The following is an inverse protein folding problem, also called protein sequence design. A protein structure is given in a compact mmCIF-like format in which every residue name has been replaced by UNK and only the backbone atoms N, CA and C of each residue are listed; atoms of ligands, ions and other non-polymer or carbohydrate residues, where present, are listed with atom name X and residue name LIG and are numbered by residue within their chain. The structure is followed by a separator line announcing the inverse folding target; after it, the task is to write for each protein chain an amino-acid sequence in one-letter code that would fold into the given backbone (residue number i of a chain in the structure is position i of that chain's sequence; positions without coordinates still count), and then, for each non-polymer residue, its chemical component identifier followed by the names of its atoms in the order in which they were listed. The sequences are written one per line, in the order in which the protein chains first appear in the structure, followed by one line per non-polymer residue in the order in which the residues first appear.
data_IF_266657358869
#
_entry.id   IF_266657358869
#
_cell.length_a   1.000
_cell.length_b   1.000
_cell.length_c   1.000
_cell.angle_alpha   90.00
_cell.angle_beta   90.00
_cell.angle_gamma   90.00
#
_symmetry.space_group_name_H-M   'P 1'
#
loop_
_entity.id
_entity.type
_entity.pdbx_description
1 polymer ?
#
# COMPACT_ATOMS: atom_id res chain seq x y z
N UNK A 1 11.19 -24.65 1.21
CA UNK A 1 10.68 -23.92 2.70
C UNK A 1 9.63 -23.15 2.56
N UNK A 2 8.64 -23.55 3.99
CA UNK A 2 7.67 -22.66 3.88
C UNK A 2 7.61 -21.23 3.91
N UNK A 3 7.03 -20.45 3.86
CA UNK A 3 6.93 -18.85 3.64
C UNK A 3 5.92 -18.28 4.50
N UNK A 4 6.13 -17.16 5.15
CA UNK A 4 5.41 -16.97 6.13
C UNK A 4 3.76 -16.42 5.05
N UNK A 5 3.26 -16.41 6.10
CA UNK A 5 1.18 -16.21 5.05
C UNK A 5 1.65 -14.74 4.75
N UNK A 6 0.76 -14.29 2.90
CA UNK A 6 1.13 -13.27 2.68
C UNK A 6 2.49 -13.00 2.46
N UNK A 7 3.09 -13.73 1.97
CA UNK A 7 4.67 -13.21 1.34
C UNK A 7 4.09 -14.22 0.41
N UNK A 8 3.59 -15.32 -0.23
CA UNK A 8 3.82 -15.65 -1.40
C UNK A 8 2.41 -15.04 -2.48
N UNK A 9 2.47 -14.76 -3.57
CA UNK A 9 1.43 -14.43 -5.13
C UNK A 9 0.06 -15.73 -4.61
N UNK A 10 0.14 -16.78 -4.34
CA UNK A 10 -0.82 -18.00 -3.89
C UNK A 10 -1.38 -17.74 -2.45
N UNK A 11 -0.95 -16.80 -1.84
CA UNK A 11 -1.80 -16.43 -0.79
C UNK A 11 -2.94 -15.58 -0.82
N UNK A 12 -2.82 -14.65 -1.81
CA UNK A 12 -4.64 -14.57 -2.30
C UNK A 12 -5.26 -14.77 -3.34
N UNK A 13 -5.40 -15.91 -3.44
CA UNK A 13 -6.23 -16.64 -4.38
C UNK A 13 -6.62 -15.73 -5.53
N UNK A 14 -7.30 -15.57 -6.19
CA UNK A 14 -7.84 -14.55 -7.46
C UNK A 14 -7.96 -13.57 -6.69
N UNK A 15 -6.84 -12.56 -7.65
CA UNK A 15 -6.58 -11.34 -7.52
C UNK A 15 -7.82 -10.68 -7.89
N UNK A 16 -8.25 -9.46 -7.32
CA UNK A 16 -9.59 -8.66 -8.08
C UNK A 16 -8.90 -8.03 -9.27
N UNK A 17 -9.38 -6.88 -9.98
CA UNK A 17 -9.37 -6.51 -11.03
C UNK A 17 -7.77 -5.34 -11.27
N UNK A 18 -7.96 -4.49 -9.52
CA UNK A 18 -7.13 -3.36 -9.36
C UNK A 18 -6.11 -3.89 -8.83
N UNK A 19 -5.91 -5.16 -8.53
CA UNK A 19 -4.68 -6.05 -7.23
C UNK A 19 -3.47 -6.62 -8.83
N UNK A 20 -4.23 -7.02 -9.89
CA UNK A 20 -3.78 -7.54 -11.14
C UNK A 20 -3.00 -5.99 -11.73
N UNK A 21 -3.86 -5.09 -11.99
CA UNK A 21 -3.15 -3.78 -12.48
C UNK A 21 -2.04 -3.23 -11.88
N UNK A 22 -2.10 -3.54 -10.08
CA UNK A 22 -0.91 -3.10 -9.07
C UNK A 22 -0.02 -3.95 -9.42
N UNK A 23 -0.21 -5.48 -9.35
CA UNK A 23 1.05 -6.22 -9.90
C UNK A 23 1.36 -5.91 -10.88
N UNK A 24 0.98 -5.74 -12.19
CA UNK A 24 1.42 -5.44 -13.66
C UNK A 24 2.66 -4.07 -13.56
N UNK A 25 2.01 -2.98 -12.85
CA UNK A 25 2.84 -1.72 -12.70
C UNK A 25 3.60 -1.78 -12.01
N UNK A 26 3.53 -2.55 -10.67
CA UNK A 26 4.76 -2.74 -9.31
C UNK A 26 5.85 -3.51 -10.83
N UNK A 27 5.55 -4.34 -11.53
CA UNK A 27 6.52 -5.33 -12.03
C UNK A 27 7.20 -4.51 -13.33
N UNK A 28 6.97 -3.45 -13.74
CA UNK A 28 7.01 -2.00 -15.01
C UNK A 28 7.40 -1.21 -14.11
N UNK A 29 7.16 -0.50 -13.06
CA UNK A 29 7.45 0.66 -12.43
C UNK A 29 7.12 1.81 -12.77
N UNK A 30 5.38 1.47 -12.50
CA UNK A 30 4.49 2.47 -13.76
C UNK A 30 3.49 2.58 -12.79
N UNK A 31 2.48 3.87 -13.01
CA UNK A 31 1.79 4.13 -11.51
C UNK A 31 0.43 3.63 -12.32
N UNK A 32 0.04 2.72 -11.20
CA UNK A 32 -1.18 1.87 -11.35
C UNK A 32 -2.30 3.28 -10.84
N UNK A 33 -3.03 3.48 -11.71
CA UNK A 33 -4.18 4.67 -12.02
C UNK A 33 -5.14 3.73 -11.81
N UNK A 34 -6.51 3.54 -10.86
CA UNK A 34 -7.78 2.56 -10.97
C UNK A 34 -8.77 3.40 -10.99
N UNK A 35 -8.65 4.70 -10.58
CA UNK A 35 -9.96 5.94 -10.64
C UNK A 35 -9.46 6.85 -11.06
N UNK A 36 -9.82 7.30 -11.74
CA UNK A 36 -9.21 8.99 -12.00
C UNK A 36 -9.60 9.84 -10.64
N UNK A 37 -10.71 10.00 -9.56
CA UNK A 37 -11.37 10.00 -8.61
C UNK A 37 -10.21 9.24 -7.46
N UNK A 38 -10.70 9.92 -6.40
CA UNK A 38 -10.60 8.71 -4.53
C UNK A 38 -11.74 8.48 -4.69
N UNK A 39 -12.12 7.03 -4.56
CA UNK A 39 -13.44 6.17 -4.49
C UNK A 39 -13.45 6.42 -2.98
N UNK A 40 -15.01 7.15 -2.90
CA UNK A 40 -15.42 6.98 -1.43
C UNK A 40 -16.09 5.46 -0.97
N UNK A 41 -16.19 4.33 -2.15
CA UNK A 41 -16.36 3.03 -1.41
C UNK A 41 -15.80 2.47 -2.31
N UNK A 42 -15.77 1.07 -1.68
CA UNK A 42 -15.08 -0.16 -2.56
C UNK A 42 -15.92 -0.54 -3.40
N UNK A 43 -15.47 -1.21 -4.60
CA UNK A 43 -16.31 -1.67 -6.07
C UNK A 43 -15.31 -2.74 -6.60
N UNK A 44 -15.84 -4.18 -7.16
CA UNK A 44 -14.95 -4.85 -7.55
C UNK A 44 -13.56 -4.31 -8.41
N UNK A 45 -13.65 -3.15 -9.01
CA UNK A 45 -12.99 -2.65 -9.96
C UNK A 45 -11.50 -2.25 -8.98
N UNK A 46 -11.92 -1.21 -8.05
CA UNK A 46 -11.90 -0.12 -7.64
C UNK A 46 -10.42 -0.74 -6.20
N UNK A 47 -10.95 -1.73 -6.23
CA UNK A 47 -10.70 -2.53 -4.53
C UNK A 47 -8.99 -3.25 -4.33
N UNK A 48 -8.23 -2.97 -3.67
CA UNK A 48 -7.19 -3.62 -3.33
C UNK A 48 -7.12 -4.08 -2.00
N UNK A 49 -6.66 -5.59 -1.46
CA UNK A 49 -6.82 -5.81 -0.05
C UNK A 49 -5.37 -5.38 0.60
N UNK A 50 -5.57 -4.94 1.46
CA UNK A 50 -4.68 -4.25 2.19
C UNK A 50 -3.50 -5.27 2.45
N UNK A 51 -3.82 -6.62 2.49
CA UNK A 51 -2.84 -7.88 2.33
C UNK A 51 -1.69 -7.63 1.64
N UNK A 52 -2.40 -8.02 0.84
CA UNK A 52 -2.31 -7.63 -0.95
C UNK A 52 -1.59 -6.33 -0.88
N UNK A 53 -1.90 -5.36 -0.85
CA UNK A 53 -0.58 -4.31 -0.84
C UNK A 53 0.67 -4.16 -0.15
N UNK A 54 0.37 -4.94 1.38
CA UNK A 54 1.46 -5.01 2.08
C UNK A 54 1.95 -6.22 1.76
N UNK A 55 2.30 -6.80 0.45
CA UNK A 55 2.83 -7.99 0.27
C UNK A 55 3.61 -7.03 -0.79
N UNK A 56 3.04 -6.51 -1.42
CA UNK A 56 3.94 -5.39 -2.89
C UNK A 56 4.66 -4.88 -2.19
N UNK A 57 4.18 -4.22 -0.81
CA UNK A 57 5.37 -2.95 -0.05
C UNK A 57 6.52 -3.99 0.23
N UNK A 58 6.22 -5.04 0.42
CA UNK A 58 7.76 -5.97 1.48
C UNK A 58 8.25 -6.45 -0.01
N UNK A 59 8.40 -6.25 -1.17
CA UNK A 59 9.12 -6.46 -2.58
C UNK A 59 8.13 -7.75 -3.22
N UNK A 60 7.10 -8.22 -2.83
CA UNK A 60 7.13 -9.47 -3.39
C UNK A 60 7.28 -10.60 -3.19
N UNK A 61 7.66 -11.11 -4.77
CA UNK A 61 8.21 -12.16 -4.37
C UNK A 61 8.80 -12.34 -6.21
N UNK A 62 9.91 -13.33 -6.73
CA UNK A 62 10.12 -13.79 -8.06
C UNK A 62 9.44 -13.79 -9.27
N UNK A 63 8.21 -14.47 -8.62
CA UNK A 63 7.30 -14.07 -9.66
C UNK A 63 6.11 -13.32 -9.35
N UNK A 64 6.20 -12.63 -8.64
CA UNK A 64 5.64 -10.69 -8.51
C UNK A 64 6.56 -9.80 -8.12
N UNK A 65 7.93 -9.37 -8.51
CA UNK A 65 8.41 -8.65 -7.96
C UNK A 65 8.08 -6.86 -7.94
N UNK A 66 8.69 -6.33 -7.32
CA UNK A 66 8.27 -5.12 -7.46
C UNK A 66 9.69 -4.06 -8.11
N UNK A 67 9.49 -3.48 -8.40
CA UNK A 67 10.59 -2.61 -9.34
C UNK A 67 11.13 -1.57 -8.45
N UNK A 68 12.28 -1.01 -8.51
CA UNK A 68 13.41 -0.06 -7.54
C UNK A 68 12.33 1.21 -7.48
N UNK A 69 11.36 1.69 -8.30
CA UNK A 69 10.59 2.42 -8.48
C UNK A 69 9.33 2.38 -7.08
N UNK A 70 8.76 1.00 -6.77
CA UNK A 70 8.25 0.65 -5.86
C UNK A 70 6.77 0.71 -6.10
N UNK A 71 6.03 0.51 -4.69
CA UNK A 71 4.44 0.80 -5.13
C UNK A 71 4.04 1.76 -5.78
N UNK A 72 3.44 2.44 -6.56
CA UNK A 72 3.31 3.49 -7.02
C UNK A 72 1.59 3.54 -7.38
N UNK A 73 0.83 3.93 -5.90
CA UNK A 73 -0.87 3.64 -6.54
C UNK A 73 -1.96 4.72 -6.13
N UNK A 74 -2.71 4.83 -7.35
CA UNK A 74 -3.81 5.83 -7.69
C UNK A 74 -5.02 5.88 -7.64
N UNK A 75 -6.07 6.29 -7.17
CA UNK A 75 -7.16 6.56 -6.78
C UNK A 75 -8.09 4.85 -6.34
N UNK A 76 -7.73 4.36 -5.41
CA UNK A 76 -7.94 3.04 -5.12
C UNK A 76 -8.73 3.45 -4.01
N UNK A 77 -9.24 2.17 -3.45
CA UNK A 77 -10.22 1.78 -2.30
C UNK A 77 -9.26 0.40 -1.44
N UNK A 78 -8.43 0.47 -0.80
CA UNK A 78 -7.20 -0.19 0.36
C UNK A 78 -8.38 -0.37 1.18
N UNK A 79 -8.81 -2.09 1.40
CA UNK A 79 -9.62 -2.98 2.30
C UNK A 79 -9.30 -3.41 3.14
N UNK A 80 -9.48 -3.51 4.24
CA UNK A 80 -8.85 -4.09 5.66
C UNK A 80 -7.50 -3.62 6.04
N UNK A 81 -6.43 -3.86 6.78
CA UNK A 81 -5.73 -3.57 7.71
C UNK A 81 -4.43 -3.56 6.86
N UNK A 82 -3.96 -1.82 6.77
CA UNK A 82 -2.70 -2.04 6.20
C UNK A 82 -1.79 -1.62 7.64
N UNK A 83 -1.13 -2.98 8.04
CA UNK A 83 -0.38 -3.71 9.04
C UNK A 83 1.41 -3.65 8.67
N UNK A 84 1.88 -2.38 9.24
CA UNK A 84 3.62 -2.64 8.40
C UNK A 84 3.93 -2.45 10.03
N UNK A 85 3.82 -2.72 11.07
CA UNK A 85 4.44 -2.86 12.30
C UNK A 85 5.51 -3.85 12.69
N UNK A 86 6.75 -3.24 12.71
CA UNK A 86 7.61 -3.85 13.22
C UNK A 86 8.48 -4.07 11.66
N UNK A 87 8.10 -3.62 10.62
CA UNK A 87 8.67 -3.88 9.23
C UNK A 87 9.67 -3.04 8.65
N UNK A 88 10.75 -3.85 8.07
CA UNK A 88 11.61 -3.31 7.23
C UNK A 88 10.82 -3.60 5.63
N UNK A 89 10.66 -2.20 4.98
CA UNK A 89 9.99 -2.21 4.10
C UNK A 89 11.12 -1.55 2.93
N UNK A 90 11.53 -2.27 2.28
CA UNK A 90 12.33 -2.40 0.97
C UNK A 90 12.42 -1.07 -0.05
N UNK A 91 11.06 -1.01 -0.40
CA UNK A 91 10.62 -0.32 -1.60
C UNK A 91 9.94 1.37 -1.27
N UNK A 92 9.28 2.32 -2.13
CA UNK A 92 8.80 3.34 -2.40
C UNK A 92 7.21 2.76 -1.90
N UNK A 93 6.76 3.58 -0.75
CA UNK A 93 5.36 3.32 -0.94
C UNK A 93 4.28 4.11 -0.87
N UNK A 94 3.39 4.42 -2.77
CA UNK A 94 3.30 6.13 -2.86
C UNK A 94 1.64 5.43 -2.72
N UNK A 95 0.49 6.26 -1.94
CA UNK A 95 -0.94 6.21 -2.13
C UNK A 95 -1.04 7.26 -2.44
N UNK A 96 -1.68 7.73 -3.78
CA UNK A 96 -2.06 9.03 -4.42
C UNK A 96 -3.83 9.28 -4.02
N UNK A 97 -4.82 9.67 -3.60
CA UNK A 97 -5.82 10.18 -3.86
C UNK A 97 -6.96 8.29 -3.51
N UNK A 98 -6.09 7.63 -2.68
CA UNK A 98 -6.74 6.61 -2.52
C UNK A 98 -7.62 6.33 -0.96
N UNK A 99 -8.63 5.82 -1.31
CA UNK A 99 -9.54 5.58 0.24
C UNK A 99 -8.66 4.40 1.54
N UNK A 100 -8.28 4.64 2.60
CA UNK A 100 -7.98 3.23 3.08
C UNK A 100 -8.62 3.46 4.44
N UNK A 101 -9.55 1.76 4.08
CA UNK A 101 -10.94 1.41 4.96
C UNK A 101 -10.68 1.59 6.36
N UNK A 102 -9.39 0.75 7.11
CA UNK A 102 -8.82 1.23 8.23
C UNK A 102 -7.62 2.05 8.75
N UNK A 103 -7.35 1.95 10.16
CA UNK A 103 -5.82 2.52 10.72
C UNK A 103 -5.06 1.94 10.09
N UNK A 104 -3.83 2.53 9.51
CA UNK A 104 -2.68 2.34 8.83
C UNK A 104 -1.66 1.97 10.23
N UNK A 105 -1.09 0.70 10.38
CA UNK A 105 -0.24 0.85 11.52
C UNK A 105 1.14 0.31 11.15
N UNK A 106 2.22 1.34 11.39
CA UNK A 106 3.31 2.00 11.21
C UNK A 106 4.30 1.76 12.58
N UNK A 107 3.95 1.58 13.68
CA UNK A 107 4.75 1.08 14.68
C UNK A 107 5.89 0.43 14.02
N UNK A 108 7.22 1.63 14.83
CA UNK A 108 8.45 0.38 14.10
C UNK A 108 8.98 0.46 13.28
N UNK A 109 8.16 0.51 12.02
CA UNK A 109 8.13 0.57 11.07
C UNK A 109 9.40 1.51 10.31
N UNK A 110 10.08 0.69 9.43
CA UNK A 110 11.53 1.17 8.78
C UNK A 110 11.03 1.43 6.99
N UNK A 111 11.55 2.68 6.38
CA UNK A 111 11.09 2.94 5.18
C UNK A 111 12.35 2.98 4.85
N UNK A 112 13.05 2.29 3.52
CA UNK A 112 14.42 2.35 3.10
C UNK A 112 14.05 3.36 2.32
N UNK A 113 12.85 4.02 1.61
CA UNK A 113 12.98 4.91 0.79
C UNK A 113 11.34 5.65 1.04
N UNK A 114 10.50 6.32 0.54
CA UNK A 114 9.41 6.93 0.64
C UNK A 114 8.20 6.64 0.93
N UNK A 115 7.24 7.02 1.67
CA UNK A 115 5.99 6.88 2.55
C UNK A 115 5.19 8.20 1.84
N UNK A 116 4.75 8.08 1.06
CA UNK A 116 3.58 9.15 0.37
C UNK A 116 2.05 9.08 0.62
N UNK A 117 1.18 9.51 1.17
CA UNK A 117 0.05 9.19 1.37
C UNK A 117 -0.88 10.57 1.16
N UNK A 118 -0.36 10.76 -0.05
CA UNK A 118 -0.81 12.76 -0.91
C UNK A 118 -2.19 12.31 -1.20
N UNK A 119 -2.87 13.24 -0.70
CA UNK A 119 -4.19 13.16 -1.65
C UNK A 119 -5.27 11.86 -1.15
N UNK A 120 -4.88 11.54 -0.09
CA UNK A 120 -5.43 10.36 0.19
C UNK A 120 -6.44 10.34 1.52
N UNK A 121 -7.79 9.84 2.00
CA UNK A 121 -8.32 9.47 3.13
C UNK A 121 -7.88 8.54 3.74
N UNK A 122 -7.72 8.17 5.22
CA UNK A 122 -7.62 7.55 5.63
C UNK A 122 -8.43 7.47 7.32
N UNK A 123 -8.19 6.53 7.79
CA UNK A 123 -9.01 6.17 9.26
C UNK A 123 -8.15 6.21 10.31
N UNK A 124 -7.17 6.83 10.38
CA UNK A 124 -6.02 6.92 11.11
C UNK A 124 -4.63 6.41 10.74
N UNK A 125 -3.39 6.82 11.41
CA UNK A 125 -2.00 6.65 11.68
C UNK A 125 -1.32 6.20 12.94
N UNK A 126 -0.88 5.70 13.20
CA UNK A 126 -0.30 4.67 13.79
C UNK A 126 1.32 4.82 13.77
N UNK A 127 1.96 5.91 14.29
CA UNK A 127 3.16 5.95 13.26
C UNK A 127 4.18 6.20 14.34
N UNK A 128 3.71 5.93 15.69
CA UNK A 128 4.75 5.60 16.91
C UNK A 128 6.68 5.13 16.39
N UNK A 129 7.67 6.13 16.63
CA UNK A 129 9.31 5.58 16.28
C UNK A 129 9.18 5.00 14.49
N UNK A 130 7.86 5.37 14.06
CA UNK A 130 8.32 5.03 12.28
C UNK A 130 9.58 5.93 12.03
N UNK A 131 10.64 5.06 10.99
CA UNK A 131 11.95 6.08 10.69
C UNK A 131 11.29 5.58 8.91
N UNK A 132 11.53 7.03 7.94
CA UNK A 132 11.32 7.19 6.50
C UNK A 132 12.77 7.48 6.32
N UNK A 133 13.47 6.90 5.43
CA UNK A 133 14.90 7.37 4.84
C UNK A 133 14.54 8.71 3.44
N UNK A 134 13.03 8.58 3.05
CA UNK A 134 12.78 9.13 1.99
C UNK A 134 12.04 10.35 2.34
N UNK A 135 11.09 10.30 1.75
CA UNK A 135 10.37 11.58 1.90
C UNK A 135 8.87 10.62 2.57
N UNK A 136 8.42 11.89 3.65
CA UNK A 136 7.32 11.26 4.35
C UNK A 136 6.12 12.00 3.73
N UNK A 137 5.55 12.49 2.96
CA UNK A 137 4.22 13.08 2.79
C UNK A 137 2.92 12.81 2.76
N UNK A 138 2.55 13.92 3.71
CA UNK A 138 0.71 13.65 4.11
C UNK A 138 -0.12 14.68 3.29
N UNK A 139 0.72 15.32 2.77
CA UNK A 139 0.02 17.04 1.80
C UNK A 139 -1.54 16.46 1.42
N UNK A 140 -2.28 16.99 1.44
CA UNK A 140 -3.33 16.95 1.34
C UNK A 140 -4.10 15.21 1.99
N UNK A 141 -3.84 15.12 3.02
CA UNK A 141 -4.43 13.64 3.35
C UNK A 141 -5.35 14.36 4.34
N UNK A 142 -6.55 13.35 4.37
CA UNK A 142 -7.80 13.31 5.27
C UNK A 142 -7.67 12.83 6.04
N UNK A 143 -7.38 12.82 7.38
CA UNK A 143 -7.86 11.59 8.37
C UNK A 143 -8.80 11.69 9.47
N UNK A 144 -10.06 10.38 8.96
CA UNK A 144 -11.39 10.67 10.21
C UNK A 144 -10.58 10.06 11.51
N UNK A 145 -9.70 9.20 11.36
CA UNK A 145 -8.96 8.61 12.29
C UNK A 145 -8.06 9.42 13.12
N UNK A 146 -7.80 9.13 14.55
CA UNK A 146 -6.48 9.37 15.48
C UNK A 146 -5.16 9.18 14.31
N UNK A 147 -4.08 10.38 14.56
CA UNK A 147 -3.25 10.30 13.72
C UNK A 147 -1.91 10.66 15.49
N UNK A 148 -0.96 9.26 15.80
CA UNK A 148 -0.21 8.91 16.63
C UNK A 148 1.14 8.91 16.13
#
# INVERSE_FOLDING_TARGET
MKKAYGRLLSDFGTLQPAERELLRCCRLGIVARISPEKPAQPTPENCIRARFLRFMALGGEDNAPVHDLGVQLSGAYVKGYLNLKSIAVPVSLSLRSCTVENTIVLTDAKFAHSLVLFGSTINGLVADRVQVKGLLSLGKTISNGKIT
#
